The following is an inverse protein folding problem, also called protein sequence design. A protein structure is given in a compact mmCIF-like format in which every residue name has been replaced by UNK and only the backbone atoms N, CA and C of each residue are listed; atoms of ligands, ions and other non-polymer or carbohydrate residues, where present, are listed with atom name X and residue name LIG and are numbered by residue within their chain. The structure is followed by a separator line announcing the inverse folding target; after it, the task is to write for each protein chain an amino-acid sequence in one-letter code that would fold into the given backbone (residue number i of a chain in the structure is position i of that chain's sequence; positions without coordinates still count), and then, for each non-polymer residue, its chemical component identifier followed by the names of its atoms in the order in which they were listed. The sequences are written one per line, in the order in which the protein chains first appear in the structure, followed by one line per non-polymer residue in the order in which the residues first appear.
data_IF_531230481994
#
_entry.id   IF_531230481994
#
_cell.length_a   1.000
_cell.length_b   1.000
_cell.length_c   1.000
_cell.angle_alpha   90.00
_cell.angle_beta   90.00
_cell.angle_gamma   90.00
#
_symmetry.space_group_name_H-M   'P 1'
#
loop_
_entity.id
_entity.type
_entity.pdbx_description
1 polymer ?
#
# COMPACT_ATOMS: atom_id res chain seq x y z
N UNK A 1 -5.72 -8.22 -5.42
CA UNK A 1 -4.70 -7.74 -4.91
C UNK A 1 -4.94 -8.05 -3.26
N UNK A 2 -3.52 -7.78 -2.88
CA UNK A 2 -3.33 -8.95 -1.71
C UNK A 2 -2.30 -8.33 -0.47
N UNK A 3 -2.67 -8.24 0.65
CA UNK A 3 -1.52 -7.44 1.49
C UNK A 3 -1.38 -8.57 2.72
N UNK A 4 -0.45 -8.43 2.91
CA UNK A 4 0.61 -9.08 4.60
C UNK A 4 1.17 -8.76 4.91
N UNK A 5 1.68 -8.92 6.62
CA UNK A 5 2.58 -8.21 6.91
C UNK A 5 3.00 -9.57 8.21
N UNK A 6 3.87 -9.26 8.87
CA UNK A 6 4.58 -10.01 10.08
C UNK A 6 4.36 -9.14 11.65
N UNK A 7 3.36 -9.59 12.51
CA UNK A 7 3.16 -8.78 13.74
C UNK A 7 4.77 -9.02 14.75
N UNK A 8 4.37 -8.17 15.74
CA UNK A 8 5.63 -8.29 16.76
C UNK A 8 5.50 -9.73 17.40
N UNK A 9 4.65 -10.19 17.47
CA UNK A 9 4.06 -11.63 18.29
C UNK A 9 4.75 -12.78 17.11
N UNK A 10 5.44 -12.47 15.94
CA UNK A 10 6.00 -13.54 14.52
C UNK A 10 4.63 -13.92 14.21
N UNK A 11 3.21 -13.60 14.30
CA UNK A 11 1.96 -14.16 13.21
C UNK A 11 2.14 -13.20 12.15
N UNK A 12 1.81 -13.99 11.10
CA UNK A 12 2.04 -13.85 9.74
C UNK A 12 0.40 -13.45 9.57
N UNK A 13 -0.18 -12.39 9.09
CA UNK A 13 -1.11 -12.14 8.31
C UNK A 13 -0.93 -11.74 6.87
N UNK A 14 -2.29 -12.12 6.15
CA UNK A 14 -2.63 -12.04 4.75
C UNK A 14 -3.57 -12.13 4.69
N UNK A 15 -4.41 -11.18 3.81
CA UNK A 15 -5.61 -11.12 3.42
C UNK A 15 -5.76 -10.54 1.65
N UNK A 16 -6.81 -11.08 1.07
CA UNK A 16 -7.44 -10.46 -0.18
C UNK A 16 -7.56 -8.78 -0.22
N UNK A 17 -7.77 -8.07 -0.82
CA UNK A 17 -8.25 -7.08 -0.72
C UNK A 17 -9.23 -6.47 -1.67
N UNK A 18 -10.44 -6.10 -1.34
CA UNK A 18 -11.74 -6.25 -2.70
C UNK A 18 -11.82 -4.74 -2.56
N UNK A 19 -11.66 -3.67 -1.52
CA UNK A 19 -12.09 -2.22 -1.55
C UNK A 19 -11.17 -1.61 -0.41
N UNK A 20 -11.18 -0.42 -0.42
CA UNK A 20 -10.37 0.62 0.14
C UNK A 20 -10.88 0.71 1.75
N UNK A 21 -11.76 -0.04 2.08
CA UNK A 21 -12.08 -0.41 3.35
C UNK A 21 -11.62 -1.66 4.07
N UNK A 22 -11.73 -2.92 3.04
CA UNK A 22 -10.67 -3.87 3.61
C UNK A 22 -8.92 -3.21 4.04
N UNK A 23 -8.19 -2.56 3.06
CA UNK A 23 -7.20 -2.17 3.47
C UNK A 23 -7.07 -1.54 4.62
N UNK A 24 -7.59 -0.58 4.61
CA UNK A 24 -7.81 0.43 5.45
C UNK A 24 -7.96 -0.36 7.25
N UNK A 25 -9.01 -1.56 7.17
CA UNK A 25 -9.34 -2.29 8.11
C UNK A 25 -8.00 -3.05 8.78
N UNK A 26 -7.17 -4.08 7.83
CA UNK A 26 -6.27 -4.56 7.74
C UNK A 26 -5.24 -3.58 8.33
N UNK A 27 -4.72 -2.15 7.83
CA UNK A 27 -3.68 -1.78 8.67
C UNK A 27 -4.26 -1.59 10.24
N UNK A 28 -5.76 -1.08 10.01
CA UNK A 28 -6.07 -0.96 11.85
C UNK A 28 -5.81 -1.72 12.59
N UNK A 29 -6.17 -3.18 12.17
CA UNK A 29 -6.19 -4.38 12.94
C UNK A 29 -4.69 -4.95 13.09
N UNK A 30 -4.04 -4.94 12.48
CA UNK A 30 -2.38 -5.41 12.90
C UNK A 30 -1.61 -4.59 12.94
N UNK A 31 -0.95 -4.35 14.80
CA UNK A 31 -0.23 -3.53 15.30
C UNK A 31 1.27 -3.57 14.51
N UNK A 32 1.81 -2.81 13.39
CA UNK A 32 3.10 -3.06 12.63
C UNK A 32 3.16 -2.11 11.66
N UNK A 33 4.24 -1.94 11.40
CA UNK A 33 4.46 -0.53 10.40
C UNK A 33 5.23 -1.62 9.06
N UNK A 34 5.32 -2.51 8.83
CA UNK A 34 6.25 -3.35 7.55
C UNK A 34 4.28 -4.17 7.09
N UNK A 35 4.69 -3.76 5.75
CA UNK A 35 3.67 -4.63 5.30
C UNK A 35 3.88 -5.06 4.04
N UNK A 36 3.49 -6.07 3.04
CA UNK A 36 4.03 -6.33 1.99
C UNK A 36 2.51 -6.04 0.91
N UNK A 37 2.57 -5.33 -0.02
CA UNK A 37 1.47 -5.34 -0.89
C UNK A 37 1.38 -6.35 -2.21
N UNK A 38 0.87 -7.07 -2.51
CA UNK A 38 0.87 -8.09 -3.62
C UNK A 38 -0.11 -7.41 -5.06
N UNK A 39 0.46 -6.64 -5.88
CA UNK A 39 -0.74 -5.70 -7.05
C UNK A 39 -0.09 -6.82 -8.30
N UNK A 40 -0.88 -7.58 -8.84
CA UNK A 40 -0.99 -8.15 -10.12
C UNK A 40 0.35 -8.75 -10.77
N UNK A 41 1.22 -9.53 -9.54
CA UNK A 41 2.30 -10.40 -9.09
C UNK A 41 3.33 -9.40 -8.95
N UNK A 42 3.31 -8.26 -8.83
CA UNK A 42 4.38 -7.24 -8.48
C UNK A 42 4.52 -6.91 -6.51
N UNK A 43 5.19 -7.46 -5.94
CA UNK A 43 5.11 -7.08 -4.83
C UNK A 43 5.82 -5.79 -4.59
N UNK A 44 5.21 -4.68 -3.70
CA UNK A 44 5.42 -3.59 -3.19
C UNK A 44 5.47 -3.77 -1.49
N UNK A 45 6.93 -3.55 -1.28
CA UNK A 45 7.21 -3.35 0.61
C UNK A 45 6.37 -1.59 0.85
N UNK A 46 5.57 -1.48 1.78
CA UNK A 46 5.20 -0.55 2.50
C UNK A 46 5.54 -0.62 4.03
N UNK A 47 6.50 0.58 4.24
CA UNK A 47 6.70 0.71 5.72
C UNK A 47 5.68 2.07 6.11
N UNK A 48 5.07 1.69 6.85
CA UNK A 48 4.08 2.97 7.93
C UNK A 48 5.51 3.83 8.40
N UNK A 49 5.22 5.41 7.73
CA UNK A 49 6.04 6.10 8.39
C UNK A 49 5.44 7.71 9.26
N UNK A 50 4.30 7.84 9.02
CA UNK A 50 3.44 8.49 9.85
C UNK A 50 1.93 8.37 9.91
N UNK A 51 1.36 8.82 10.79
CA UNK A 51 -0.05 9.08 10.55
C UNK A 51 -0.45 10.27 10.44
N UNK A 52 -1.66 10.98 9.80
CA UNK A 52 -2.01 12.25 9.18
C UNK A 52 -3.43 12.07 9.89
N UNK A 53 -4.24 13.37 10.09
CA UNK A 53 -5.64 14.11 10.25
C UNK A 53 -6.70 12.59 9.61
N UNK A 54 -7.36 12.10 10.22
CA UNK A 54 -8.75 11.22 9.66
C UNK A 54 -9.43 11.81 8.60
N UNK A 55 -9.50 11.45 7.28
CA UNK A 55 -10.34 12.08 6.17
C UNK A 55 -11.68 11.77 6.24
N UNK A 56 -12.30 12.54 5.46
CA UNK A 56 -13.92 12.07 5.57
C UNK A 56 -14.11 11.42 4.67
N UNK A 57 -13.22 10.70 3.98
CA UNK A 57 -13.76 9.07 2.80
C UNK A 57 -12.48 8.89 3.04
N UNK A 58 -12.93 7.63 2.76
CA UNK A 58 -11.62 6.17 2.44
C UNK A 58 -11.15 6.62 1.13
N UNK A 59 -9.38 7.37 0.42
CA UNK A 59 -8.88 6.83 -0.23
C UNK A 59 -7.41 6.64 -0.31
N UNK A 60 -6.62 5.76 -1.34
CA UNK A 60 -5.30 6.24 -1.62
C UNK A 60 -4.83 7.21 -1.88
N UNK A 61 -4.12 8.34 -1.91
CA UNK A 61 -3.36 9.26 -2.00
C UNK A 61 -1.99 9.00 -2.54
N UNK A 62 -1.67 9.31 -3.83
CA UNK A 62 0.05 8.39 -4.29
C UNK A 62 0.51 9.46 -4.53
N UNK A 63 1.76 9.93 -3.77
CA UNK A 63 2.46 10.88 -4.18
C UNK A 63 3.83 10.42 -4.55
N UNK A 64 4.20 10.97 -5.76
CA UNK A 64 5.48 10.74 -6.45
C UNK A 64 6.89 11.81 -6.00
N UNK A 65 7.64 11.26 -5.09
CA UNK A 65 8.98 11.98 -4.70
C UNK A 65 9.64 12.50 -5.93
N UNK A 66 9.52 13.73 -5.76
CA UNK A 66 10.76 14.84 -6.72
C UNK A 66 9.30 15.40 -7.83
N UNK A 67 8.48 14.84 -7.97
CA UNK A 67 7.60 15.55 -9.30
C UNK A 67 6.14 15.95 -8.59
N UNK A 68 6.11 17.50 -9.56
CA UNK A 68 4.83 17.95 -8.87
C UNK A 68 3.65 17.23 -9.69
N UNK A 69 3.08 16.29 -9.85
CA UNK A 69 1.87 15.59 -10.59
C UNK A 69 0.93 16.79 -10.76
N UNK A 70 0.20 17.57 -11.15
CA UNK A 70 -0.85 18.33 -11.53
C UNK A 70 -2.18 17.38 -10.85
N UNK A 71 -1.96 16.54 -10.14
CA UNK A 71 -3.38 15.65 -9.38
C UNK A 71 -2.79 14.71 -8.04
N UNK A 72 -3.05 14.99 -6.89
CA UNK A 72 -3.12 13.92 -6.36
C UNK A 72 -4.04 13.34 -6.70
N UNK A 73 -3.25 12.05 -7.26
CA UNK A 73 -4.29 10.64 -7.78
C UNK A 73 -5.54 10.34 -6.50
N UNK A 74 -6.50 10.70 -6.15
CA UNK A 74 -7.45 10.10 -5.24
C UNK A 74 -7.73 8.63 -5.75
N UNK A 75 -7.40 7.87 -5.53
CA UNK A 75 -8.02 6.26 -6.18
C UNK A 75 -8.88 5.51 -4.54
N UNK A 76 -9.96 5.50 -5.25
CA UNK A 76 -11.07 4.26 -5.19
C UNK A 76 -11.27 3.06 -5.20
N UNK A 77 -10.48 2.70 -6.15
CA UNK A 77 -10.35 1.33 -6.84
C UNK A 77 -8.79 0.84 -6.91
N UNK A 78 -8.75 -0.54 -6.93
CA UNK A 78 -7.21 -0.68 -6.95
C UNK A 78 -7.55 -0.75 -8.33
N UNK A 79 -7.61 -1.01 -9.32
CA UNK A 79 -7.45 -1.16 -10.61
C UNK A 79 -7.14 0.30 -10.83
N UNK A 80 -7.30 1.64 -10.61
CA UNK A 80 -6.64 2.43 -10.75
C UNK A 80 -5.11 2.54 -10.16
N UNK A 81 -4.89 2.16 -8.97
CA UNK A 81 -3.44 1.95 -8.33
C UNK A 81 -2.68 1.21 -8.84
N UNK A 82 -2.91 0.05 -9.58
CA UNK A 82 -2.08 -0.69 -10.60
C UNK A 82 -1.60 0.11 -12.01
N UNK A 83 -2.63 0.59 -12.50
CA UNK A 83 -2.94 1.43 -13.53
C UNK A 83 -1.62 2.48 -13.64
N UNK A 84 -1.85 3.42 -12.44
CA UNK A 84 -1.18 4.62 -12.12
C UNK A 84 0.89 4.09 -12.19
N UNK A 85 0.55 3.13 -11.35
CA UNK A 85 1.92 2.67 -10.66
C UNK A 85 2.85 2.04 -11.76
N UNK A 86 2.00 1.20 -13.35
CA UNK A 86 2.64 0.84 -14.48
C UNK A 86 2.74 2.28 -15.25
N UNK A 87 2.25 3.27 -15.37
CA UNK A 87 2.25 4.58 -15.99
C UNK A 87 3.44 5.28 -15.27
N UNK A 88 3.92 5.19 -14.24
CA UNK A 88 4.16 5.97 -13.67
C UNK A 88 5.40 5.55 -12.71
N UNK A 89 6.36 4.30 -13.43
CA UNK A 89 7.58 3.83 -12.81
C UNK A 89 8.37 4.98 -11.56
N UNK A 90 8.25 4.51 -10.47
CA UNK A 90 9.34 5.05 -9.56
C UNK A 90 10.06 4.47 -8.67
N UNK A 91 11.11 4.25 -8.06
CA UNK A 91 11.67 3.41 -6.99
C UNK A 91 11.17 3.75 -5.84
N UNK A 92 9.99 4.85 -5.84
CA UNK A 92 9.92 4.79 -4.16
C UNK A 92 8.42 5.84 -4.56
N UNK A 93 7.39 5.69 -3.83
CA UNK A 93 5.76 6.68 -3.62
C UNK A 93 5.95 6.48 -2.67
N UNK A 94 4.79 7.59 -2.04
CA UNK A 94 4.50 8.05 -0.82
C UNK A 94 2.72 7.42 -1.11
N UNK A 95 2.33 6.29 -0.15
CA UNK A 95 1.02 6.14 -0.17
C UNK A 95 0.25 6.62 1.23
N UNK A 96 -0.44 8.21 0.96
CA UNK A 96 -1.76 8.03 2.21
C UNK A 96 -2.64 6.84 1.98
N UNK A 97 -3.11 6.32 2.97
CA UNK A 97 -4.68 5.24 3.10
C UNK A 97 -4.90 5.75 4.37
N UNK A 98 -6.10 6.35 3.84
CA UNK A 98 -7.10 6.61 5.17
C UNK A 98 -6.15 7.53 6.06
N UNK A 99 -5.89 7.37 7.26
CA UNK A 99 -5.40 8.34 7.88
C UNK A 99 -3.63 7.63 8.39
N UNK A 100 -2.63 6.62 7.78
CA UNK A 100 -1.66 6.24 7.60
C UNK A 100 -0.79 6.74 6.19
N UNK A 101 0.22 7.40 6.60
CA UNK A 101 1.22 7.51 5.49
C UNK A 101 2.43 6.09 5.45
N UNK A 102 2.28 6.05 3.96
CA UNK A 102 3.63 4.35 3.84
C UNK A 102 4.45 5.49 3.12
N UNK A 103 6.06 4.63 3.17
CA UNK A 103 6.68 4.67 2.18
C UNK A 103 6.34 3.58 1.11
N UNK A 104 6.37 3.47 -0.06
CA UNK A 104 6.38 2.31 -1.01
C UNK A 104 7.28 1.91 -2.29
N UNK A 105 7.95 0.98 -1.57
CA UNK A 105 9.02 0.83 -2.52
C UNK A 105 8.63 -0.88 -3.37
N UNK A 106 8.94 -0.70 -5.13
CA UNK A 106 8.83 -2.04 -5.56
C UNK A 106 10.04 -2.76 -5.27
N UNK A 107 9.62 -4.15 -4.27
CA UNK A 107 10.34 -4.74 -3.08
C UNK A 107 10.96 -5.91 -4.11
N UNK A 108 10.87 -6.08 -5.51
CA UNK A 108 11.84 -6.95 -6.61
C UNK A 108 12.03 -8.50 -5.91
N UNK A 109 10.89 -8.54 -5.07
CA UNK A 109 11.25 -9.89 -5.06
C UNK A 109 10.20 -10.72 -5.17
N UNK A 110 10.75 -12.24 -6.32
CA UNK A 110 9.95 -12.89 -6.90
C UNK A 110 9.98 -14.17 -5.40
N UNK A 111 8.51 -13.83 -4.82
CA UNK A 111 8.35 -15.22 -3.87
C UNK A 111 8.33 -16.22 -4.44
N UNK A 112 9.48 -17.09 -4.00
CA UNK A 112 9.28 -18.38 -4.71
C UNK A 112 7.81 -18.95 -4.02
N UNK A 113 7.92 -19.86 -4.45
CA UNK A 113 6.11 -20.89 -3.70
C UNK A 113 7.29 -21.73 -3.20
N UNK A 114 6.94 -21.52 -1.54
CA UNK A 114 7.36 -22.98 -0.73
C UNK A 114 7.14 -24.15 -1.20
N UNK A 115 7.76 -25.10 -1.75
CA UNK A 115 8.01 -26.20 -1.70
C UNK A 115 7.30 -27.38 -0.95
#
# INVERSE_FOLDING_TARGET
MEISCQTEDREYHHQHLNSVEDFSEFINNHSTNDYYLNIDSVIYHLLKITSCEPRDYLKIIVNLQGRILPQELTITHFDDLHYFLSQHPSPQYLLEINSSVFRMQKSGIILNPIE
#
